data_IF_206042195932
#
_entry.id   IF_206042195932
#
_cell.length_a   1.000
_cell.length_b   1.000
_cell.length_c   1.000
_cell.angle_alpha   90.00
_cell.angle_beta   90.00
_cell.angle_gamma   90.00
#
_symmetry.space_group_name_H-M   'P 1'
#
loop_
_entity.id
_entity.type
_entity.pdbx_description
1 polymer ?
#
# COMPACT_ATOMS: atom_id res chain seq x y z
N UNK A 1 -14.13 2.22 -5.72
CA UNK A 1 -13.74 2.90 -4.67
C UNK A 1 -12.55 2.92 -3.54
N UNK A 2 -12.09 3.53 -3.37
CA UNK A 2 -10.89 3.19 -1.96
C UNK A 2 -11.33 3.61 -0.81
N UNK A 3 -11.01 3.14 0.09
CA UNK A 3 -10.68 3.18 1.49
C UNK A 3 -9.54 3.27 1.99
N UNK A 4 -9.00 4.02 2.38
CA UNK A 4 -7.29 4.39 3.04
C UNK A 4 -7.68 4.38 5.26
N UNK A 5 -7.08 4.00 5.40
CA UNK A 5 -6.94 3.40 6.91
C UNK A 5 -5.63 3.58 7.56
N UNK A 6 -5.48 4.93 8.16
CA UNK A 6 -4.48 4.63 8.92
C UNK A 6 -4.55 3.85 10.32
N UNK A 7 -3.45 2.79 10.38
CA UNK A 7 -3.32 2.62 11.84
C UNK A 7 -1.78 2.39 12.72
N UNK A 8 -2.21 2.71 14.22
CA UNK A 8 -0.69 3.15 14.40
C UNK A 8 -0.60 1.41 15.05
N UNK A 9 0.95 1.50 14.56
CA UNK A 9 1.45 0.05 15.21
C UNK A 9 2.62 0.19 16.08
N UNK A 10 3.48 -0.64 16.56
CA UNK A 10 3.84 -0.96 17.50
C UNK A 10 5.27 -0.18 17.14
N UNK A 11 6.26 0.22 18.79
CA UNK A 11 7.96 0.88 18.11
C UNK A 11 7.95 1.75 17.07
N UNK A 12 6.62 2.85 16.73
CA UNK A 12 6.86 3.92 15.83
C UNK A 12 5.89 3.66 14.45
N UNK A 13 6.15 2.44 14.24
CA UNK A 13 5.55 2.08 13.32
C UNK A 13 4.46 2.39 12.72
N UNK A 14 3.80 2.19 11.24
CA UNK A 14 2.22 2.80 10.79
C UNK A 14 1.75 1.78 9.81
N UNK A 15 0.85 1.22 10.17
CA UNK A 15 0.23 0.38 9.40
C UNK A 15 -0.96 1.07 8.36
N UNK A 16 -0.70 1.02 6.98
CA UNK A 16 -1.91 2.00 6.01
C UNK A 16 -2.41 0.76 5.41
N UNK A 17 -3.85 0.49 5.64
CA UNK A 17 -4.71 -0.55 5.40
C UNK A 17 -5.20 -0.11 4.11
N UNK A 18 -5.42 -0.35 3.07
CA UNK A 18 -6.00 -0.39 1.29
C UNK A 18 -7.17 -1.18 1.50
N UNK A 19 -8.11 -0.96 1.35
CA UNK A 19 -9.38 -1.69 0.70
C UNK A 19 -10.19 -1.37 -0.38
N UNK A 20 -10.73 -2.05 -0.96
CA UNK A 20 -11.49 -1.92 -2.20
C UNK A 20 -11.22 -1.92 -3.51
N UNK A 21 -10.81 -0.85 -3.66
CA UNK A 21 -10.24 -1.17 -5.64
C UNK A 21 -9.13 0.24 -5.76
N UNK A 22 -8.12 -0.30 -5.77
CA UNK A 22 -7.09 0.96 -6.28
C UNK A 22 -6.60 1.30 -7.51
N UNK A 23 -7.44 2.82 -7.76
CA UNK A 23 -7.27 2.69 -9.18
C UNK A 23 -6.47 4.22 -9.50
N UNK A 24 -5.82 4.77 -10.93
CA UNK A 24 -5.23 5.80 -11.46
C UNK A 24 -5.70 6.86 -10.68
N UNK A 25 -6.85 7.26 -10.56
CA UNK A 25 -7.31 8.49 -9.72
C UNK A 25 -6.97 8.61 -8.10
N UNK A 26 -6.29 7.14 -7.43
CA UNK A 26 -6.19 7.09 -6.06
C UNK A 26 -4.84 6.94 -5.69
N UNK A 27 -3.96 6.75 -6.93
CA UNK A 27 -2.98 6.56 -6.89
C UNK A 27 -1.38 7.64 -6.43
N UNK A 28 -2.11 8.96 -6.18
CA UNK A 28 -1.39 10.21 -5.86
C UNK A 28 -1.69 10.42 -4.59
N UNK A 29 -2.98 10.03 -4.57
CA UNK A 29 -3.20 10.13 -2.46
C UNK A 29 -2.70 8.99 -1.94
N UNK A 30 -2.45 7.71 -2.29
CA UNK A 30 -2.14 6.66 -1.80
C UNK A 30 -0.17 6.79 -1.58
N UNK A 31 0.33 7.40 -2.62
CA UNK A 31 1.57 7.78 -2.65
C UNK A 31 2.11 9.22 -1.69
N UNK A 32 0.83 9.90 -1.21
CA UNK A 32 1.84 11.05 -0.41
C UNK A 32 0.71 10.60 0.78
N UNK A 33 0.09 9.93 1.18
CA UNK A 33 -0.43 9.11 2.42
C UNK A 33 1.38 8.48 3.18
N UNK A 34 1.68 7.72 2.16
CA UNK A 34 2.58 7.19 2.61
C UNK A 34 3.86 7.67 2.95
N UNK A 35 4.42 8.52 1.97
CA UNK A 35 5.56 9.55 2.10
C UNK A 35 5.96 10.60 3.08
N UNK A 36 4.21 11.36 2.87
CA UNK A 36 4.06 12.68 3.67
C UNK A 36 3.71 12.49 5.24
N UNK A 37 4.74 13.55 5.95
CA UNK A 37 4.91 12.66 7.42
C UNK A 37 5.77 12.41 7.66
N UNK A 38 6.55 10.95 7.34
CA UNK A 38 6.95 9.97 7.92
C UNK A 38 8.72 10.53 7.26
N UNK A 39 10.23 10.23 8.15
CA UNK A 39 11.00 10.08 7.92
C UNK A 39 11.62 9.16 7.40
N UNK A 40 11.02 8.08 7.45
CA UNK A 40 11.51 6.46 7.08
C UNK A 40 10.27 6.02 6.09
N UNK A 41 10.31 5.15 4.79
CA UNK A 41 9.74 4.61 4.50
C UNK A 41 9.36 2.87 5.35
N UNK A 42 10.80 2.96 5.52
CA UNK A 42 10.65 1.15 6.88
C UNK A 42 9.97 1.38 7.90
N UNK A 43 9.47 2.64 8.51
CA UNK A 43 8.54 2.69 8.90
C UNK A 43 6.74 2.49 9.12
N UNK A 44 6.78 2.66 7.97
CA UNK A 44 5.30 2.32 7.10
C UNK A 44 5.12 0.58 6.74
N UNK A 45 3.91 -0.09 6.50
CA UNK A 45 3.69 -1.31 6.48
C UNK A 45 2.42 -1.37 5.59
N UNK A 46 2.10 -1.79 4.53
CA UNK A 46 1.12 -2.00 3.92
C UNK A 46 0.31 -2.86 4.58
N UNK A 47 -1.04 -3.19 4.75
CA UNK A 47 -2.48 -4.23 4.84
C UNK A 47 -3.18 -3.87 3.62
N UNK A 48 -2.86 -5.12 2.76
CA UNK A 48 -3.62 -4.86 1.26
C UNK A 48 -4.52 -6.33 1.63
N UNK A 49 -4.94 -6.81 2.48
CA UNK A 49 -6.18 -7.84 2.87
C UNK A 49 -7.16 -7.57 2.07
N UNK A 50 -7.84 -6.40 1.85
CA UNK A 50 -9.11 -6.32 1.52
C UNK A 50 -9.25 -5.44 0.66
N UNK A 51 -8.07 -5.29 -0.19
CA UNK A 51 -7.75 -4.93 -1.86
C UNK A 51 -8.45 -5.72 -2.73
N UNK A 52 -9.14 -5.45 -3.24
CA UNK A 52 -9.44 -6.35 -4.35
C UNK A 52 -9.63 -6.09 -5.97
N UNK A 53 -8.84 -5.29 -6.22
CA UNK A 53 -8.88 -5.18 -7.50
C UNK A 53 -7.27 -3.86 -7.62
N UNK A 54 -6.73 -4.19 -8.45
CA UNK A 54 -5.36 -3.02 -8.62
C UNK A 54 -5.24 -2.90 -10.08
N UNK A 55 -5.24 -1.69 -10.69
CA UNK A 55 -5.30 -1.83 -12.03
C UNK A 55 -3.63 -1.63 -12.32
N UNK A 56 -3.25 -1.06 -13.57
CA UNK A 56 -1.71 -1.01 -14.20
C UNK A 56 -1.18 0.03 -12.85
N UNK A 57 -1.56 1.36 -13.09
CA UNK A 57 -0.60 2.31 -12.03
C UNK A 57 -0.99 2.26 -10.69
N UNK A 58 -1.82 1.54 -10.06
CA UNK A 58 -2.12 0.92 -8.71
C UNK A 58 -0.70 -0.15 -8.65
N UNK A 59 -0.63 -1.14 -9.52
CA UNK A 59 0.66 -2.58 -9.41
C UNK A 59 1.66 -1.23 -9.50
N UNK A 60 2.04 -0.63 -10.30
CA UNK A 60 3.22 0.03 -10.27
C UNK A 60 3.59 0.69 -9.40
N UNK A 61 2.55 1.26 -8.24
CA UNK A 61 2.38 2.45 -7.22
C UNK A 61 2.97 1.17 -6.30
N UNK A 62 2.48 0.18 -5.78
CA UNK A 62 2.97 -0.46 -5.05
C UNK A 62 4.34 -1.27 -5.32
N UNK A 63 4.68 -1.59 -6.31
CA UNK A 63 6.17 -1.97 -6.64
C UNK A 63 7.20 -0.94 -6.31
N UNK A 64 6.79 0.62 -6.40
CA UNK A 64 7.89 1.74 -5.86
C UNK A 64 7.79 1.73 -4.44
N UNK A 65 6.20 1.69 -4.07
CA UNK A 65 6.19 1.75 -2.66
C UNK A 65 7.22 0.88 -1.92
N UNK A 66 7.19 -1.05 -2.30
CA UNK A 66 8.40 -2.07 -1.82
C UNK A 66 9.64 -1.57 -2.12
N UNK A 67 9.63 -0.76 -3.27
CA UNK A 67 11.48 -0.34 -3.77
C UNK A 67 11.62 0.83 -2.86
N UNK A 68 11.03 1.27 -1.90
CA UNK A 68 11.37 1.91 -1.11
C UNK A 68 11.48 1.94 0.44
N UNK A 69 11.23 0.55 0.07
CA UNK A 69 11.53 0.00 1.86
C UNK A 69 10.31 -0.09 2.21
N UNK A 70 9.16 0.19 1.85
CA UNK A 70 7.50 0.03 2.60
C UNK A 70 7.50 -2.15 2.60
N UNK A 71 7.06 -2.34 3.56
CA UNK A 71 7.12 -3.70 3.92
C UNK A 71 5.47 -3.96 3.89
N UNK A 72 4.88 -4.77 2.89
CA UNK A 72 3.82 -5.57 2.85
C UNK A 72 3.55 -6.45 3.97
N UNK A 73 2.66 -6.37 5.00
CA UNK A 73 2.11 -6.72 6.06
C UNK A 73 1.38 -8.93 5.65
N UNK A 74 0.35 -7.93 5.08
CA UNK A 74 -0.28 -8.72 4.10
C UNK A 74 -1.20 -8.94 3.06
N UNK A 75 -1.26 -9.66 2.66
CA UNK A 75 -2.02 -9.20 0.94
C UNK A 75 -3.48 -10.55 0.83
N UNK A 76 -4.26 -9.60 -0.22
CA UNK A 76 -5.12 -10.90 -0.36
C UNK A 76 -4.36 -11.48 -1.52
N UNK A 77 -5.10 -12.68 -1.69
CA UNK A 77 -4.32 -13.98 -3.06
C UNK A 77 -3.95 -12.94 -3.90
N UNK A 78 -5.35 -12.33 -4.31
CA UNK A 78 -4.97 -11.78 -5.87
C UNK A 78 -4.09 -10.69 -5.86
N UNK A 79 -3.66 -9.95 -4.58
CA UNK A 79 -2.59 -8.72 -4.96
C UNK A 79 -1.23 -9.46 -4.76
N UNK A 80 -1.37 -10.66 -4.22
CA UNK A 80 -0.01 -11.19 -3.86
C UNK A 80 0.76 -12.24 -5.16
N UNK A 81 -0.04 -12.47 -5.73
CA UNK A 81 -0.64 -12.71 -7.38
C UNK A 81 0.60 -11.75 -8.42
N UNK A 82 -0.59 -10.88 -8.19
CA UNK A 82 0.16 -9.54 -8.74
C UNK A 82 1.46 -9.30 -8.48
N UNK A 83 1.74 -9.15 -7.13
CA UNK A 83 3.35 -8.53 -6.83
C UNK A 83 4.19 -9.74 -7.68
N UNK A 84 3.81 -10.92 -7.40
CA UNK A 84 4.65 -12.08 -7.85
C UNK A 84 5.08 -12.08 -9.13
N UNK A 85 3.98 -11.54 -10.02
CA UNK A 85 4.03 -12.27 -11.26
C UNK A 85 4.94 -10.90 -12.43
N UNK A 86 5.36 -10.18 -11.47
CA UNK A 86 6.07 -9.22 -11.90
C UNK A 86 6.96 -9.08 -12.05
#
# INVERSE_FOLDING_TARGET
MLRLTRIAGTHGTQIMKLEGKLLDPWVAEVRQACTAGTDSPGQIRLDLSALIFVDAAGLRLLRDLIAQGIEVVTSSGYVAELLRSG
#
